data_IF_251487833172
#
_entry.id   IF_251487833172
#
_cell.length_a   1.000
_cell.length_b   1.000
_cell.length_c   1.000
_cell.angle_alpha   90.00
_cell.angle_beta   90.00
_cell.angle_gamma   90.00
#
_symmetry.space_group_name_H-M   'P 1'
#
loop_
_entity.id
_entity.type
_entity.pdbx_description
1 polymer ?
#
# COMPACT_ATOMS: atom_id res chain seq x y z
N UNK A 1 6.21 17.33 -0.37
CA UNK A 1 6.48 17.87 1.23
C UNK A 1 5.36 17.35 1.86
N UNK A 2 5.31 16.90 2.90
CA UNK A 2 4.22 16.89 4.09
C UNK A 2 4.23 17.62 5.08
N UNK A 3 2.63 18.25 4.98
CA UNK A 3 2.27 19.53 6.14
C UNK A 3 1.36 18.56 6.84
N UNK A 4 1.63 18.46 7.88
CA UNK A 4 0.44 18.62 9.24
C UNK A 4 -0.50 19.92 9.06
N UNK A 5 -1.77 19.62 9.15
CA UNK A 5 -2.56 20.19 9.03
C UNK A 5 -3.41 20.39 10.14
N UNK A 6 -3.63 19.46 11.27
CA UNK A 6 -4.64 18.82 12.29
C UNK A 6 -4.17 17.65 12.71
N UNK A 7 -4.64 17.85 14.07
CA UNK A 7 -4.21 17.14 15.00
C UNK A 7 -5.87 16.39 15.80
N UNK A 8 -6.15 15.09 16.16
CA UNK A 8 -7.08 14.68 17.25
C UNK A 8 -6.75 13.56 17.37
N UNK A 9 -6.12 13.54 19.07
CA UNK A 9 -5.03 12.57 19.97
C UNK A 9 -3.79 12.58 18.70
N UNK A 10 -3.65 11.12 18.94
CA UNK A 10 -2.57 10.90 17.59
C UNK A 10 -2.68 10.65 16.19
N UNK A 11 -3.90 10.69 15.95
CA UNK A 11 -4.33 10.74 14.18
C UNK A 11 -4.30 12.26 13.86
N UNK A 12 -3.96 12.01 12.60
CA UNK A 12 -3.05 12.99 12.13
C UNK A 12 -3.88 13.60 10.46
N UNK A 13 -4.18 14.55 10.41
CA UNK A 13 -4.65 15.64 8.88
C UNK A 13 -3.82 15.99 8.72
N UNK A 14 -3.39 15.80 7.07
CA UNK A 14 -2.53 16.55 6.28
C UNK A 14 -2.20 16.82 4.57
N UNK A 15 -1.28 17.35 4.26
CA UNK A 15 -0.94 16.78 2.86
C UNK A 15 0.35 17.00 2.82
N UNK A 16 0.06 16.05 1.04
CA UNK A 16 1.56 15.30 1.10
C UNK A 16 1.98 15.67 -0.19
N UNK A 17 3.07 16.64 -0.76
CA UNK A 17 2.81 17.12 -2.19
C UNK A 17 3.96 16.41 -3.03
N UNK A 18 3.68 16.02 -3.86
CA UNK A 18 5.15 15.15 -4.74
C UNK A 18 4.91 16.26 -6.21
N UNK A 19 5.63 15.35 -7.01
CA UNK A 19 5.78 16.32 -8.47
C UNK A 19 4.58 15.96 -9.12
N UNK A 20 3.31 14.95 -8.76
CA UNK A 20 2.73 14.86 -9.88
C UNK A 20 1.06 15.19 -9.36
N UNK A 21 0.87 15.80 -8.33
CA UNK A 21 0.16 16.38 -7.36
C UNK A 21 0.06 16.42 -5.94
N UNK A 22 -0.91 16.65 -5.14
CA UNK A 22 -1.24 17.06 -3.84
C UNK A 22 -2.14 15.59 -3.41
N UNK A 23 -1.45 14.93 -2.35
CA UNK A 23 -2.29 13.81 -1.45
C UNK A 23 -2.56 14.56 -0.22
N UNK A 24 -4.35 14.29 -0.28
CA UNK A 24 -4.93 14.69 1.55
C UNK A 24 -5.09 13.18 2.05
N UNK A 25 -4.69 13.58 3.13
CA UNK A 25 -3.92 12.56 4.43
C UNK A 25 -4.79 12.45 5.53
N UNK A 26 -5.23 11.22 5.95
CA UNK A 26 -4.89 9.98 5.73
C UNK A 26 -5.09 9.60 4.32
N UNK A 27 -4.84 8.72 3.50
CA UNK A 27 -4.86 7.89 2.43
C UNK A 27 -4.57 6.43 2.16
N UNK A 28 -5.58 5.88 1.46
CA UNK A 28 -5.83 4.23 0.94
C UNK A 28 -4.82 4.67 -0.50
N UNK A 29 -3.49 4.01 -0.66
CA UNK A 29 -3.22 3.73 -2.15
C UNK A 29 -3.51 2.70 -2.49
N UNK A 30 -4.54 2.46 -4.17
CA UNK A 30 -5.08 1.47 -4.64
C UNK A 30 -3.91 0.68 -5.30
N UNK A 31 -3.63 -0.75 -5.24
CA UNK A 31 -2.25 -1.31 -5.42
C UNK A 31 -2.91 -2.03 -7.28
N UNK A 32 -1.88 -1.18 -8.00
CA UNK A 32 -1.45 -1.63 -9.79
C UNK A 32 -0.57 -2.44 -9.58
N UNK A 33 -0.38 -3.56 -9.35
CA UNK A 33 0.66 -4.55 -9.70
C UNK A 33 1.86 -4.56 -10.74
N UNK A 34 1.37 -4.55 -11.97
CA UNK A 34 1.63 -4.41 -13.18
C UNK A 34 1.17 -3.03 -14.26
N UNK A 35 0.97 -1.53 -13.42
CA UNK A 35 0.50 -0.52 -14.24
C UNK A 35 -0.81 -0.53 -14.35
N UNK A 36 -1.84 -1.75 -13.77
CA UNK A 36 -3.41 -1.63 -13.81
C UNK A 36 -3.78 -2.66 -12.28
N UNK A 37 -4.80 -1.88 -11.81
CA UNK A 37 -5.91 -2.83 -10.79
C UNK A 37 -5.99 -4.43 -11.37
N UNK A 38 -5.71 -5.66 -10.20
CA UNK A 38 -6.20 -6.61 -11.04
C UNK A 38 -7.47 -6.70 -10.73
N UNK A 39 -8.74 -7.21 -11.68
CA UNK A 39 -9.89 -6.61 -11.84
C UNK A 39 -10.46 -6.26 -13.25
N UNK A 40 -9.67 -5.82 -14.11
CA UNK A 40 -9.75 -4.72 -14.78
C UNK A 40 -10.23 -3.29 -14.55
N UNK A 41 -9.58 -2.51 -13.82
CA UNK A 41 -9.77 -0.85 -13.92
C UNK A 41 -8.48 -0.59 -14.39
N UNK A 42 -8.88 0.46 -15.45
CA UNK A 42 -7.91 1.56 -15.91
C UNK A 42 -7.66 2.84 -15.03
N UNK A 43 -6.60 3.52 -15.34
CA UNK A 43 -6.63 4.97 -15.00
C UNK A 43 -7.78 5.48 -14.85
N UNK A 44 -8.72 5.81 -15.76
CA UNK A 44 -9.75 6.62 -15.92
C UNK A 44 -10.81 6.25 -14.93
N UNK A 45 -11.06 4.58 -14.53
CA UNK A 45 -11.70 3.90 -13.49
C UNK A 45 -11.00 4.50 -12.10
N UNK A 46 -9.50 4.98 -11.85
CA UNK A 46 -9.08 4.81 -10.71
C UNK A 46 -9.35 6.59 -10.50
N UNK A 47 -9.45 7.25 -11.31
CA UNK A 47 -10.12 8.58 -11.09
C UNK A 47 -11.11 8.72 -10.93
N UNK A 48 -12.18 8.30 -11.48
CA UNK A 48 -13.44 7.80 -11.50
C UNK A 48 -14.23 7.29 -10.10
N UNK A 49 -12.90 6.84 -9.22
CA UNK A 49 -13.49 6.28 -7.96
C UNK A 49 -12.99 6.83 -7.14
N UNK A 50 -12.14 8.30 -6.86
CA UNK A 50 -11.53 9.19 -6.23
C UNK A 50 -10.25 8.62 -5.73
N UNK A 51 -9.43 7.80 -6.45
CA UNK A 51 -8.04 7.19 -6.21
C UNK A 51 -6.97 8.43 -6.29
N UNK A 52 -6.22 9.05 -4.96
CA UNK A 52 -5.41 10.00 -4.88
C UNK A 52 -3.61 9.50 -5.43
N UNK A 53 -3.64 8.28 -4.82
CA UNK A 53 -2.63 7.15 -5.46
C UNK A 53 -2.45 6.22 -5.92
N UNK A 54 -1.93 5.95 -6.61
CA UNK A 54 -1.27 4.66 -7.26
C UNK A 54 -0.24 3.59 -6.72
N UNK A 55 -0.03 2.91 -6.58
CA UNK A 55 0.68 1.66 -5.79
C UNK A 55 1.31 0.68 -7.09
N UNK A 56 2.34 1.25 -7.64
CA UNK A 56 2.66 -0.08 -8.35
C UNK A 56 4.03 -1.13 -8.21
N UNK A 57 4.24 -2.08 -8.91
CA UNK A 57 5.16 -3.26 -7.68
C UNK A 57 6.43 -3.17 -8.98
N UNK A 58 7.17 -3.07 -8.53
CA UNK A 58 8.83 -2.95 -8.64
C UNK A 58 8.82 -4.43 -9.31
N UNK A 59 9.15 -5.38 -8.69
CA UNK A 59 9.19 -6.41 -8.94
C UNK A 59 8.55 -6.98 -10.37
N UNK A 60 7.07 -7.12 -10.39
CA UNK A 60 6.47 -7.34 -10.88
C UNK A 60 6.68 -6.32 -12.47
N UNK A 61 6.97 -5.52 -12.36
CA UNK A 61 7.04 -4.46 -13.64
C UNK A 61 8.46 -4.59 -14.47
N UNK A 62 9.58 -5.13 -12.99
CA UNK A 62 10.82 -5.51 -14.11
C UNK A 62 10.73 -6.50 -14.66
N UNK A 63 10.16 -7.49 -13.86
CA UNK A 63 10.11 -9.20 -14.96
C UNK A 63 9.19 -8.69 -16.58
N UNK A 64 8.26 -7.86 -16.08
CA UNK A 64 7.57 -7.80 -17.09
C UNK A 64 6.80 -6.91 -17.11
N UNK A 65 6.80 -5.56 -18.41
CA UNK A 65 7.31 -5.73 -19.56
C UNK A 65 9.24 -5.71 -19.71
N UNK A 66 9.69 -5.24 -18.32
CA UNK A 66 10.92 -4.78 -17.50
C UNK A 66 10.42 -3.35 -17.21
N UNK A 67 11.54 -2.61 -16.67
CA UNK A 67 11.13 -1.42 -16.34
C UNK A 67 11.88 -0.73 -17.57
N UNK A 68 13.04 -1.25 -17.91
CA UNK A 68 13.42 -0.89 -19.06
C UNK A 68 12.94 0.01 -20.47
N UNK A 69 11.28 -0.92 -20.93
CA UNK A 69 10.60 -0.64 -21.51
C UNK A 69 9.67 0.03 -21.35
N UNK A 70 9.41 -0.02 -19.46
CA UNK A 70 8.77 1.40 -19.40
C UNK A 70 9.49 2.78 -19.12
N UNK A 71 10.74 2.83 -18.90
CA UNK A 71 11.63 3.75 -19.11
C UNK A 71 11.75 4.88 -20.52
N UNK A 72 11.59 3.39 -21.75
CA UNK A 72 11.51 4.56 -23.26
C UNK A 72 10.16 4.51 -23.17
N UNK A 73 9.19 3.98 -22.82
CA UNK A 73 7.58 4.87 -22.85
C UNK A 73 7.63 6.05 -22.05
N UNK A 74 8.75 6.58 -21.33
CA UNK A 74 8.75 7.66 -20.35
C UNK A 74 7.87 7.71 -19.37
N UNK A 75 8.11 6.59 -18.87
CA UNK A 75 8.08 6.25 -17.26
C UNK A 75 6.16 5.94 -16.72
N UNK A 76 6.36 5.03 -16.15
CA UNK A 76 4.69 4.55 -15.39
C UNK A 76 3.21 5.73 -15.51
N UNK A 77 3.67 6.60 -15.29
CA UNK A 77 2.81 7.89 -15.72
C UNK A 77 2.07 8.16 -17.41
N UNK A 78 2.79 8.02 -18.44
CA UNK A 78 2.99 8.20 -19.62
C UNK A 78 2.36 6.41 -20.35
N UNK A 79 2.59 5.24 -19.37
CA UNK A 79 3.03 4.14 -20.05
C UNK A 79 1.24 3.42 -19.28
N UNK A 80 0.92 4.04 -18.44
CA UNK A 80 -0.51 4.17 -18.07
C UNK A 80 -1.28 4.89 -17.73
N UNK A 81 -1.22 6.11 -18.65
CA UNK A 81 -2.03 7.31 -18.48
C UNK A 81 -2.40 7.55 -17.36
N UNK A 82 -2.26 7.62 -16.18
CA UNK A 82 -2.31 8.21 -15.00
C UNK A 82 -1.10 9.42 -14.34
N UNK A 83 -2.17 10.65 -14.09
CA UNK A 83 -1.28 12.10 -14.33
C UNK A 83 -1.37 12.27 -12.51
N UNK A 84 -1.69 11.32 -11.30
CA UNK A 84 -1.70 11.18 -10.64
C UNK A 84 -0.47 10.70 -9.33
N UNK A 85 -0.34 11.04 -8.02
CA UNK A 85 0.90 10.59 -7.56
C UNK A 85 1.27 8.74 -7.74
N UNK A 86 2.35 8.49 -7.73
CA UNK A 86 2.71 6.78 -7.66
C UNK A 86 3.55 6.57 -6.88
N UNK A 87 3.01 5.70 -6.26
CA UNK A 87 4.13 5.07 -5.33
C UNK A 87 4.88 3.78 -5.82
N UNK A 88 6.07 3.82 -5.90
CA UNK A 88 6.67 2.21 -6.25
C UNK A 88 7.57 1.57 -5.11
N UNK A 89 6.50 0.19 -4.28
CA UNK A 89 7.32 -0.51 -3.12
C UNK A 89 8.97 -0.92 -4.05
N UNK A 90 9.36 -1.67 -3.31
CA UNK A 90 11.22 -2.10 -2.81
C UNK A 90 11.24 -2.97 -4.04
N UNK A 91 10.09 -4.35 -4.14
CA UNK A 91 10.45 -5.45 -4.87
C UNK A 91 10.56 -6.37 -3.59
N UNK A 92 11.03 -6.21 -2.46
CA UNK A 92 11.69 -6.85 -1.72
C UNK A 92 10.88 -8.05 -0.93
N UNK A 93 9.34 -7.53 -0.81
CA UNK A 93 8.41 -8.52 -0.28
C UNK A 93 7.96 -9.64 -1.07
N UNK A 94 7.84 -9.08 -2.86
CA UNK A 94 7.98 -10.16 -3.39
C UNK A 94 9.06 -10.82 -3.46
N UNK A 95 10.35 -10.46 -3.43
CA UNK A 95 11.77 -11.82 -3.33
C UNK A 95 11.44 -12.41 -2.25
N UNK A 96 10.88 -11.93 -0.72
CA UNK A 96 10.52 -13.17 -0.18
C UNK A 96 10.08 -14.16 -0.09
N UNK A 97 8.71 -13.51 -0.68
CA UNK A 97 7.33 -14.48 -0.68
C UNK A 97 6.94 -15.02 -2.02
N UNK A 98 7.85 -14.73 -2.95
CA UNK A 98 7.39 -15.90 -4.17
C UNK A 98 8.73 -16.54 -4.66
N UNK A 99 10.12 -16.33 -4.14
CA UNK A 99 11.72 -17.09 -4.17
C UNK A 99 11.38 -18.35 -3.47
N UNK A 100 10.92 -19.27 -3.65
CA UNK A 100 11.37 -20.49 -3.08
C UNK A 100 12.88 -20.62 -2.72
N UNK A 101 13.91 -20.23 -3.65
CA UNK A 101 15.11 -20.91 -3.49
C UNK A 101 16.19 -19.20 -3.68
N UNK A 102 15.68 -18.47 -2.24
CA UNK A 102 16.48 -17.70 -2.38
C UNK A 102 18.16 -17.02 -1.28
N UNK A 103 18.97 -16.84 -2.03
CA UNK A 103 20.29 -16.11 -1.28
C UNK A 103 20.33 -14.74 -1.07
N UNK A 104 20.11 -14.63 0.67
CA UNK A 104 20.66 -13.39 1.05
C UNK A 104 21.57 -13.18 1.63
N UNK A 105 22.68 -12.19 0.82
CA UNK A 105 23.75 -11.40 1.25
C UNK A 105 23.71 -10.13 1.82
N UNK A 106 24.94 -9.32 1.95
CA UNK A 106 25.32 -7.87 1.97
C UNK A 106 25.41 -7.26 1.24
N UNK A 107 25.54 -7.65 0.02
CA UNK A 107 25.04 -6.85 -1.14
C UNK A 107 24.00 -6.96 -1.97
N UNK A 108 23.01 -8.01 -1.47
CA UNK A 108 21.82 -7.77 -1.97
C UNK A 108 21.12 -9.67 -1.97
N UNK A 109 20.44 -9.92 -2.55
CA UNK A 109 19.53 -11.01 -2.72
C UNK A 109 19.49 -11.50 -4.42
N UNK A 110 20.20 -13.11 -4.18
CA UNK A 110 19.53 -13.90 -5.49
C UNK A 110 19.05 -14.62 -5.74
N UNK A 111 17.78 -15.23 -6.71
CA UNK A 111 16.89 -15.64 -6.15
C UNK A 111 16.55 -16.43 -8.11
N UNK A 112 15.45 -16.82 -8.41
CA UNK A 112 15.03 -17.43 -9.48
C UNK A 112 13.67 -16.77 -9.46
N UNK A 113 13.58 -16.22 -11.03
CA UNK A 113 11.67 -15.76 -11.23
C UNK A 113 10.70 -16.59 -11.30
N UNK A 114 9.92 -16.40 -10.90
CA UNK A 114 8.49 -17.18 -10.50
C UNK A 114 7.72 -17.31 -12.15
N UNK A 115 8.50 -16.56 -12.79
CA UNK A 115 7.95 -16.52 -14.39
C UNK A 115 8.27 -18.05 -15.05
N UNK A 116 9.67 -17.88 -15.17
CA UNK A 116 10.32 -18.39 -16.16
C UNK A 116 12.05 -19.26 -15.47
N UNK A 117 11.95 -19.04 -14.29
CA UNK A 117 13.06 -19.22 -13.30
C UNK A 117 14.78 -18.84 -13.92
N UNK A 118 14.52 -18.05 -14.31
CA UNK A 118 16.03 -17.23 -14.39
C UNK A 118 16.61 -16.96 -13.41
N UNK A 119 17.78 -16.73 -13.23
CA UNK A 119 18.74 -16.31 -12.12
C UNK A 119 18.30 -14.49 -12.06
N UNK A 120 17.89 -13.95 -11.20
CA UNK A 120 18.05 -12.58 -10.54
C UNK A 120 18.99 -12.31 -9.40
N UNK A 121 19.45 -10.85 -9.75
CA UNK A 121 20.11 -10.40 -8.64
C UNK A 121 19.47 -9.01 -8.42
N UNK A 122 18.95 -9.30 -7.24
CA UNK A 122 18.17 -7.45 -7.12
C UNK A 122 19.22 -6.91 -5.46
N UNK A 123 19.72 -6.20 -5.25
CA UNK A 123 20.03 -4.94 -3.80
C UNK A 123 19.75 -3.79 -4.49
N UNK A 124 20.09 -2.87 -3.03
CA UNK A 124 19.65 -1.30 -3.17
C UNK A 124 19.87 -0.72 -4.29
N UNK A 125 20.99 -1.05 -5.27
CA UNK A 125 21.15 -0.03 -6.09
C UNK A 125 20.34 -0.29 -7.35
N UNK A 126 20.30 -1.78 -7.54
CA UNK A 126 19.32 -2.22 -8.74
C UNK A 126 17.99 -1.97 -7.96
N UNK A 127 17.08 -2.21 -6.92
CA UNK A 127 16.01 -1.77 -6.16
C UNK A 127 15.79 -0.29 -7.00
N UNK A 128 16.37 0.58 -6.80
CA UNK A 128 16.90 2.17 -7.13
C UNK A 128 16.51 2.10 -8.34
N UNK A 129 17.42 1.88 -9.34
CA UNK A 129 17.64 2.05 -10.55
C UNK A 129 16.27 1.81 -11.33
N UNK A 130 15.81 0.27 -10.66
CA UNK A 130 14.65 -0.27 -11.21
C UNK A 130 13.52 0.98 -11.13
N UNK A 131 13.29 1.76 -9.87
CA UNK A 131 12.17 2.68 -9.45
C UNK A 131 12.36 3.63 -9.99
N UNK A 132 14.15 4.76 -10.46
CA UNK A 132 14.16 5.58 -11.71
C UNK A 132 13.56 5.01 -12.64
N UNK A 133 13.49 3.96 -13.20
CA UNK A 133 13.20 3.80 -14.72
C UNK A 133 11.68 3.34 -14.67
N UNK A 134 11.19 3.50 -13.67
CA UNK A 134 9.41 3.04 -13.27
C UNK A 134 9.01 4.73 -13.43
N UNK A 135 9.70 5.93 -12.86
CA UNK A 135 9.58 7.06 -12.80
C UNK A 135 8.71 7.55 -11.51
N UNK A 136 8.43 6.71 -10.37
CA UNK A 136 7.27 6.69 -9.84
C UNK A 136 7.42 8.31 -8.82
N UNK A 137 6.56 8.58 -7.99
CA UNK A 137 6.39 10.10 -7.41
C UNK A 137 7.53 9.52 -5.53
N UNK A 138 7.11 8.38 -4.87
CA UNK A 138 7.41 8.05 -4.07
C UNK A 138 8.23 6.35 -4.35
N UNK A 139 9.22 6.26 -3.79
CA UNK A 139 10.22 4.78 -3.92
C UNK A 139 10.71 4.41 -2.84
N UNK A 140 10.21 2.97 -2.16
CA UNK A 140 10.87 2.43 -0.83
C UNK A 140 12.02 1.95 -1.26
N UNK A 141 12.59 1.95 0.24
CA UNK A 141 13.70 1.13 -0.06
C UNK A 141 13.99 -0.23 -0.03
N UNK A 142 14.97 -0.84 -0.71
CA UNK A 142 14.99 -2.37 -0.17
C UNK A 142 15.47 -2.33 0.71
N UNK A 143 14.61 -3.46 1.28
CA UNK A 143 14.45 -4.27 2.82
C UNK A 143 14.19 -5.43 3.01
N UNK A 144 14.43 -6.39 4.00
CA UNK A 144 14.54 -7.39 4.15
C UNK A 144 13.35 -7.62 5.07
N UNK A 145 12.03 -8.08 4.70
CA UNK A 145 10.96 -8.69 5.10
C UNK A 145 11.37 -9.66 5.51
N UNK A 146 11.24 -10.51 6.98
CA UNK A 146 11.45 -11.70 7.54
C UNK A 146 10.19 -11.96 7.64
N UNK A 147 10.16 -13.50 7.85
CA UNK A 147 8.83 -14.27 8.83
C UNK A 147 8.78 -13.90 9.72
N UNK A 148 7.13 -14.12 10.39
CA UNK A 148 6.95 -14.02 11.48
C UNK A 148 6.32 -15.24 12.35
N UNK A 149 6.76 -16.20 13.48
CA UNK A 149 7.96 -15.96 14.03
C UNK A 149 9.35 -16.18 13.67
N UNK A 150 10.44 -14.87 13.96
CA UNK A 150 11.95 -15.35 13.05
C UNK A 150 12.53 -15.22 14.58
N UNK A 151 13.60 -16.09 15.11
CA UNK A 151 14.53 -15.78 16.18
C UNK A 151 14.91 -14.46 16.46
N UNK A 152 14.96 -13.95 17.60
CA UNK A 152 15.50 -12.61 17.70
C UNK A 152 17.07 -11.78 17.47
N UNK A 153 18.05 -12.80 17.40
CA UNK A 153 19.33 -13.09 16.67
C UNK A 153 19.39 -12.65 15.47
N UNK A 154 18.55 -13.49 14.80
CA UNK A 154 18.18 -13.12 13.45
C UNK A 154 17.57 -11.56 13.19
N UNK A 155 16.68 -11.76 13.89
CA UNK A 155 15.55 -10.36 13.65
C UNK A 155 16.68 -9.00 13.52
N UNK A 156 17.82 -9.12 14.32
CA UNK A 156 18.91 -7.87 15.16
C UNK A 156 19.22 -8.00 13.58
N UNK A 157 20.07 -8.61 13.25
CA UNK A 157 21.00 -8.89 12.01
C UNK A 157 20.51 -8.32 10.94
N UNK A 158 18.95 -8.80 10.07
CA UNK A 158 18.44 -8.54 9.20
C UNK A 158 18.36 -6.99 9.29
N UNK A 159 17.62 -6.21 10.72
CA UNK A 159 17.56 -5.30 10.81
C UNK A 159 18.36 -4.02 10.57
N UNK A 160 19.74 -4.46 10.91
CA UNK A 160 21.19 -4.30 11.09
C UNK A 160 21.02 -4.18 9.35
N UNK A 161 20.89 -4.93 8.58
CA UNK A 161 21.22 -5.16 7.23
C UNK A 161 20.43 -4.18 6.57
N UNK A 162 18.81 -4.11 6.62
CA UNK A 162 18.17 -3.45 6.06
C UNK A 162 18.52 -2.04 6.57
N UNK A 163 19.04 -1.39 7.14
CA UNK A 163 19.74 0.03 7.78
C UNK A 163 20.81 0.32 6.60
N UNK A 164 22.00 -0.81 6.75
CA UNK A 164 22.60 -0.38 5.70
C UNK A 164 22.18 -0.48 4.32
N UNK A 165 21.23 -0.91 3.97
CA UNK A 165 20.68 -1.15 2.81
C UNK A 165 20.11 -0.06 2.16
N UNK A 166 19.40 1.04 3.49
CA UNK A 166 18.50 2.16 3.24
C UNK A 166 19.73 3.46 2.94
N UNK A 167 21.08 3.42 3.51
CA UNK A 167 22.08 4.17 3.54
C UNK A 167 22.58 3.87 1.90
N UNK A 168 22.77 2.59 1.75
CA UNK A 168 22.70 2.95 -0.36
C UNK A 168 21.53 3.11 -1.08
N UNK A 169 20.31 2.65 -0.93
CA UNK A 169 19.10 2.93 -1.55
C UNK A 169 19.24 4.77 -1.31
N UNK A 170 19.63 5.43 -0.51
CA UNK A 170 19.60 7.29 0.20
C UNK A 170 20.69 7.54 -1.09
N UNK A 171 21.99 6.89 -0.89
CA UNK A 171 23.02 7.24 -1.83
C UNK A 171 22.77 7.02 -3.24
N UNK A 172 22.24 5.71 -3.90
CA UNK A 172 21.82 5.50 -5.62
C UNK A 172 20.57 6.53 -5.84
N UNK A 173 19.55 6.75 -5.24
CA UNK A 173 18.66 7.87 -5.24
C UNK A 173 18.74 9.15 -5.39
N UNK A 174 19.83 9.71 -4.90
CA UNK A 174 20.46 10.56 -4.71
C UNK A 174 20.96 10.65 -6.19
N UNK A 175 21.86 9.61 -6.52
CA UNK A 175 22.58 9.78 -7.63
C UNK A 175 21.61 9.93 -8.73
N UNK A 176 20.82 9.09 -8.98
CA UNK A 176 19.82 8.63 -9.95
C UNK A 176 19.30 10.12 -9.90
N UNK A 177 18.77 10.73 -9.50
CA UNK A 177 17.82 11.90 -9.25
C UNK A 177 19.26 13.37 -10.08
N UNK A 178 20.19 12.88 -9.69
CA UNK A 178 21.18 14.25 -10.63
C UNK A 178 21.46 13.76 -12.27
N UNK A 179 20.86 12.44 -12.54
CA UNK A 179 21.38 12.25 -13.94
C UNK A 179 20.23 13.14 -14.85
N UNK A 180 20.35 13.87 -15.83
CA UNK A 180 19.60 14.70 -17.04
C UNK A 180 19.04 13.88 -17.91
N UNK A 181 18.93 12.39 -17.90
CA UNK A 181 17.58 11.74 -18.62
C UNK A 181 17.01 10.78 -17.66
N UNK A 182 17.09 11.23 -15.86
CA UNK A 182 16.41 10.54 -15.44
C UNK A 182 14.54 10.79 -15.56
N UNK A 183 13.86 9.75 -15.46
CA UNK A 183 12.17 10.14 -15.58
C UNK A 183 11.72 11.07 -14.63
N UNK A 184 11.89 10.60 -13.69
CA UNK A 184 11.99 11.58 -12.65
C UNK A 184 12.31 11.89 -11.33
N UNK A 185 13.19 13.33 -11.82
CA UNK A 185 14.40 13.47 -10.74
C UNK A 185 13.92 14.17 -9.75
N UNK A 186 12.29 14.14 -9.15
CA UNK A 186 12.02 14.58 -7.66
C UNK A 186 11.47 13.20 -7.04
N UNK A 187 11.77 12.03 -7.41
CA UNK A 187 11.65 11.29 -6.60
C UNK A 187 11.89 10.85 -5.52
N UNK A 188 11.10 10.65 -4.11
CA UNK A 188 11.29 10.77 -2.96
C UNK A 188 11.69 9.22 -2.01
N UNK A 189 12.35 8.97 -1.76
CA UNK A 189 13.09 7.88 -1.03
C UNK A 189 12.64 7.81 0.22
N UNK A 190 11.50 6.75 0.80
CA UNK A 190 11.04 6.86 1.92
C UNK A 190 11.87 5.02 2.28
N UNK A 191 12.03 5.45 3.84
CA UNK A 191 12.43 4.56 4.46
C UNK A 191 11.52 3.31 5.47
N UNK A 192 12.10 2.27 5.32
CA UNK A 192 11.14 0.91 5.83
C UNK A 192 11.93 0.53 7.63
N UNK A 193 10.86 0.79 8.20
CA UNK A 193 11.07 -0.13 10.03
C UNK A 193 10.88 -1.21 9.67
N UNK A 194 12.05 -2.25 10.39
CA UNK A 194 11.74 -3.56 10.40
C UNK A 194 11.96 -3.53 11.60
N UNK A 195 11.88 -5.17 12.04
CA UNK A 195 11.85 -5.71 13.28
C UNK A 195 11.01 -6.49 14.31
N UNK A 196 10.17 -7.27 13.33
CA UNK A 196 9.46 -8.38 13.82
C UNK A 196 8.46 -7.82 14.39
N UNK A 197 7.94 -8.86 15.71
CA UNK A 197 7.25 -7.95 17.14
C UNK A 197 8.01 -7.77 18.10
N UNK A 198 9.50 -7.40 18.14
CA UNK A 198 10.37 -7.21 18.69
C UNK A 198 9.96 -5.47 18.64
N UNK A 199 9.68 -4.77 19.94
CA UNK A 199 9.19 -3.34 20.03
C UNK A 199 10.65 -2.66 20.31
N UNK A 200 11.66 -3.78 21.10
CA UNK A 200 12.79 -2.71 21.38
C UNK A 200 13.56 -2.59 19.85
N UNK A 201 13.59 -3.52 19.05
CA UNK A 201 14.47 -3.83 17.77
C UNK A 201 13.87 -2.75 16.87
N UNK A 202 12.33 -2.68 16.98
CA UNK A 202 11.81 -1.76 16.28
C UNK A 202 12.20 -0.12 16.38
N UNK A 203 12.01 0.19 17.85
CA UNK A 203 12.17 1.63 18.68
C UNK A 203 13.53 1.62 17.99
N UNK A 204 14.79 1.09 18.33
CA UNK A 204 16.09 1.04 17.69
C UNK A 204 16.38 1.81 16.45
N UNK A 205 15.83 0.64 15.58
CA UNK A 205 15.66 0.90 14.02
C UNK A 205 15.25 2.33 13.56
N UNK A 206 13.86 2.60 14.59
CA UNK A 206 13.06 4.07 13.92
C UNK A 206 14.34 4.59 14.00
N UNK A 207 14.88 5.18 15.61
CA UNK A 207 15.73 6.11 16.00
C UNK A 207 16.80 5.89 14.73
N UNK A 208 17.00 5.29 14.47
CA UNK A 208 18.73 5.16 13.15
C UNK A 208 17.84 5.36 12.01
N UNK A 209 17.09 5.06 11.34
CA UNK A 209 16.81 5.66 10.34
C UNK A 209 15.91 6.85 10.29
N UNK A 210 15.21 7.60 11.19
CA UNK A 210 15.23 8.90 11.35
C UNK A 210 16.13 9.89 11.51
N UNK A 211 17.09 9.72 11.55
CA UNK A 211 18.27 10.34 11.50
C UNK A 211 18.95 10.62 9.89
N UNK A 212 18.88 9.59 8.63
CA UNK A 212 18.38 9.82 8.09
C UNK A 212 17.83 10.98 6.97
N UNK A 213 16.86 11.79 7.56
CA UNK A 213 15.92 12.62 7.69
C UNK A 213 15.51 12.47 5.97
N UNK A 214 14.53 11.32 5.98
CA UNK A 214 13.79 10.85 4.60
C UNK A 214 12.38 11.83 4.72
N UNK A 215 12.23 11.81 3.48
CA UNK A 215 10.96 12.50 3.22
C UNK A 215 9.18 11.70 3.64
N UNK A 216 9.31 10.79 4.09
CA UNK A 216 8.65 9.27 4.45
C UNK A 216 9.06 8.13 5.04
N UNK A 217 8.73 7.85 6.01
CA UNK A 217 8.64 6.56 7.12
C UNK A 217 7.62 5.50 6.67
N UNK A 218 8.01 4.48 6.17
CA UNK A 218 7.37 2.92 6.41
C UNK A 218 7.24 2.28 7.79
N UNK A 219 6.16 1.60 8.32
CA UNK A 219 6.62 0.58 8.95
C UNK A 219 5.95 -0.74 8.50
N UNK A 220 6.94 -1.25 8.24
CA UNK A 220 7.02 -2.54 7.49
C UNK A 220 6.74 -4.51 8.17
N UNK A 221 6.51 -5.40 7.22
CA UNK A 221 7.06 -6.94 8.31
C UNK A 221 5.96 -6.64 9.40
N UNK A 222 4.66 -6.09 8.99
CA UNK A 222 3.21 -6.44 9.94
C UNK A 222 2.13 -6.92 9.30
N UNK A 223 1.18 -7.68 9.45
CA UNK A 223 0.03 -8.15 8.50
C UNK A 223 0.41 -9.34 8.38
N UNK A 224 1.53 -10.56 9.03
CA UNK A 224 2.49 -11.34 8.14
C UNK A 224 2.57 -12.76 8.91
N UNK A 225 1.31 -12.46 10.13
CA UNK A 225 1.05 -13.83 11.03
C UNK A 225 0.67 -13.10 12.35
N UNK A 226 1.35 -12.15 12.62
CA UNK A 226 1.20 -11.58 14.16
C UNK A 226 -0.27 -10.95 14.41
N UNK A 227 -0.73 -11.09 15.45
CA UNK A 227 -2.20 -10.41 16.15
C UNK A 227 -2.69 -9.17 15.67
N UNK A 228 -3.56 -8.70 15.71
CA UNK A 228 -3.78 -7.56 15.47
C UNK A 228 -3.43 -6.91 16.90
N UNK A 229 -3.74 -6.64 17.93
CA UNK A 229 -2.93 -6.40 19.04
C UNK A 229 -1.06 -6.33 18.68
N UNK A 230 -1.00 -6.94 18.59
CA UNK A 230 0.98 -6.94 18.62
C UNK A 230 0.91 -6.06 16.97
N UNK A 231 0.38 -6.14 16.71
CA UNK A 231 0.33 -5.15 15.37
C UNK A 231 0.27 -3.72 16.00
N UNK A 232 -0.73 -3.09 16.74
CA UNK A 232 -1.10 -1.97 17.48
C UNK A 232 0.19 -1.56 18.44
N UNK A 233 0.45 -2.46 19.09
CA UNK A 233 1.07 -1.96 20.38
C UNK A 233 2.95 -2.02 19.70
N UNK A 234 2.96 -2.37 18.14
CA UNK A 234 4.70 -2.30 17.50
C UNK A 234 4.37 -0.57 17.06
N UNK A 235 2.75 -0.47 16.25
CA UNK A 235 2.64 0.80 16.05
C UNK A 235 3.15 2.09 17.23
N UNK A 236 2.07 1.77 17.44
CA UNK A 236 2.20 2.55 18.81
C UNK A 236 3.73 2.82 19.35
N UNK A 237 4.59 2.31 19.79
CA UNK A 237 5.57 2.08 19.98
C UNK A 237 6.55 2.53 19.26
N UNK A 238 6.58 2.53 17.94
CA UNK A 238 6.73 3.45 16.81
C UNK A 238 6.61 4.04 16.62
N UNK A 239 5.42 5.04 16.75
CA UNK A 239 5.10 6.66 16.26
C UNK A 239 5.64 7.11 17.28
N UNK A 240 6.03 7.31 18.41
CA UNK A 240 6.82 8.61 18.92
C UNK A 240 7.67 8.93 18.88
N UNK A 241 8.41 7.95 17.67
CA UNK A 241 10.19 7.87 17.53
C UNK A 241 9.91 8.22 15.81
N UNK A 242 8.94 8.39 14.97
CA UNK A 242 8.92 9.11 13.86
C UNK A 242 8.99 10.11 13.44
N UNK A 243 9.19 11.12 12.87
CA UNK A 243 9.34 12.03 12.74
C UNK A 243 8.18 12.91 12.18
N UNK A 244 7.41 14.09 13.41
CA UNK A 244 6.07 15.10 13.06
C UNK A 244 5.78 15.54 11.24
N UNK A 245 6.90 15.96 10.94
CA UNK A 245 6.90 16.42 9.85
C UNK A 245 7.39 16.12 8.61
N UNK A 246 7.23 14.69 9.01
CA UNK A 246 7.29 13.09 7.41
C UNK A 246 6.27 12.68 7.98
N UNK A 247 5.73 11.91 6.44
CA UNK A 247 4.37 10.75 6.65
C UNK A 247 4.96 9.70 6.92
N UNK A 248 4.37 8.84 7.58
CA UNK A 248 3.93 7.51 8.02
C UNK A 248 2.76 6.54 7.49
N UNK A 249 3.69 5.59 6.90
CA UNK A 249 2.82 4.46 6.15
C UNK A 249 3.16 3.60 6.57
N UNK A 250 1.88 2.34 6.87
CA UNK A 250 1.94 1.39 7.28
C UNK A 250 1.46 0.51 5.97
N UNK A 251 2.63 -0.55 5.70
CA UNK A 251 2.49 -1.50 4.40
C UNK A 251 1.60 -2.21 4.94
N UNK A 252 0.78 -2.54 3.63
CA UNK A 252 0.14 -4.49 3.70
C UNK A 252 -0.99 -4.45 4.31
N UNK A 253 -1.75 -2.85 5.13
CA UNK A 253 -2.87 -2.94 6.13
C UNK A 253 -3.74 -2.12 5.83
N UNK A 254 -5.03 -2.56 5.74
CA UNK A 254 -5.55 -4.15 5.32
C UNK A 254 -6.97 -3.74 5.61
N UNK A 255 -7.67 -4.55 6.69
CA UNK A 255 -9.39 -4.50 6.84
C UNK A 255 -9.68 -2.59 7.17
N UNK A 256 -10.78 -2.51 7.05
CA UNK A 256 -11.48 -0.97 7.22
C UNK A 256 -11.14 -0.45 8.32
N UNK A 257 -11.74 -1.54 9.48
CA UNK A 257 -11.17 -1.41 10.95
C UNK A 257 -9.63 -1.51 11.27
N UNK A 258 -9.31 -2.18 10.87
CA UNK A 258 -7.53 -1.88 10.96
C UNK A 258 -7.12 -0.75 10.88
N UNK A 259 -7.48 -0.06 9.48
CA UNK A 259 -6.81 1.09 8.77
C UNK A 259 -7.48 2.37 10.11
N UNK A 260 -8.87 1.81 10.66
CA UNK A 260 -9.27 3.05 11.32
C UNK A 260 -8.77 3.39 12.51
N UNK A 261 -8.29 1.64 13.35
CA UNK A 261 -7.30 1.83 14.22
C UNK A 261 -6.31 2.12 14.53
N UNK A 262 -5.69 2.30 13.39
CA UNK A 262 -3.95 2.58 12.82
C UNK A 262 -4.16 4.03 12.61
N UNK A 263 -5.01 4.88 12.36
CA UNK A 263 -5.25 6.46 11.51
C UNK A 263 -5.08 6.82 13.08
N UNK A 264 -5.61 6.29 13.86
CA UNK A 264 -6.09 6.43 15.72
C UNK A 264 -4.65 6.61 16.00
N UNK A 265 -3.92 5.63 15.46
CA UNK A 265 -2.27 5.69 15.78
C UNK A 265 -1.38 6.61 15.43
N UNK A 266 -1.89 7.40 14.38
CA UNK A 266 -1.10 8.53 13.46
C UNK A 266 -0.20 7.90 12.59
N UNK A 267 -0.54 6.92 11.95
CA UNK A 267 -0.55 6.48 10.24
C UNK A 267 -1.35 7.52 9.01
N UNK A 268 -0.61 7.67 8.09
CA UNK A 268 -1.02 9.07 7.11
C UNK A 268 -1.55 8.04 5.59
N UNK A 269 -0.60 6.71 5.52
CA UNK A 269 -0.57 5.90 4.42
C UNK A 269 -0.63 4.72 4.66
N UNK A 270 -1.63 4.08 3.57
CA UNK A 270 -2.45 3.05 3.58
C UNK A 270 -2.22 2.16 2.58
N UNK A 271 -1.80 0.93 2.23
CA UNK A 271 -1.57 -0.09 0.92
C UNK A 271 -2.29 -1.71 1.47
N UNK A 272 -3.12 -1.98 0.71
CA UNK A 272 -3.30 -3.22 0.78
C UNK A 272 -4.31 -3.88 -0.59
N UNK A 273 -3.51 -5.65 -1.10
CA UNK A 273 -4.53 -6.01 -2.40
C UNK A 273 -6.09 -6.99 -1.57
N UNK A 274 -5.57 -7.03 -0.37
CA UNK A 274 -6.96 -7.25 0.28
C UNK A 274 -8.66 -6.75 -0.69
N UNK A 275 -8.29 -5.80 -1.19
CA UNK A 275 -9.88 -4.71 -1.30
C UNK A 275 -10.39 -5.89 -2.52
N UNK A 276 -9.07 -5.88 -3.56
CA UNK A 276 -9.15 -5.99 -5.12
C UNK A 276 -9.39 -7.53 -5.17
N UNK A 277 -8.82 -8.25 -4.06
CA UNK A 277 -8.45 -9.29 -3.61
C UNK A 277 -10.25 -10.58 -3.55
N UNK A 278 -10.58 -9.79 -2.35
CA UNK A 278 -11.49 -10.00 -1.96
C UNK A 278 -13.04 -10.09 -3.29
N UNK A 279 -12.93 -8.83 -3.58
CA UNK A 279 -13.85 -8.71 -4.95
C UNK A 279 -13.92 -8.98 -5.71
N UNK A 280 -12.45 -9.90 -6.13
CA UNK A 280 -12.47 -11.22 -7.26
C UNK A 280 -13.26 -12.46 -6.64
N UNK A 281 -12.98 -12.70 -5.66
CA UNK A 281 -14.14 -13.86 -4.79
C UNK A 281 -15.37 -13.07 -4.41
N UNK A 282 -15.89 -12.68 -4.55
CA UNK A 282 -17.53 -12.17 -4.18
C UNK A 282 -17.50 -11.34 -3.12
N UNK A 283 -16.61 -11.14 -2.52
CA UNK A 283 -16.41 -10.71 -0.69
C UNK A 283 -16.36 -9.14 -0.82
N UNK A 284 -17.78 -8.23 -0.64
CA UNK A 284 -17.85 -6.81 -0.68
C UNK A 284 -18.15 -6.00 0.79
N UNK A 285 -17.19 -4.88 0.68
CA UNK A 285 -17.13 -3.87 1.99
C UNK A 285 -18.47 -3.40 1.80
N UNK A 286 -19.44 -3.35 2.73
CA UNK A 286 -20.26 -2.57 2.75
C UNK A 286 -20.44 -1.46 4.18
N UNK A 287 -20.49 -0.60 4.30
CA UNK A 287 -20.99 0.80 5.69
C UNK A 287 -21.04 -0.72 6.63
N UNK A 288 -22.39 -1.44 6.73
CA UNK A 288 -22.71 -2.32 7.78
C UNK A 288 -21.78 -3.73 8.01
N UNK A 289 -20.74 -3.62 6.74
CA UNK A 289 -19.57 -4.85 7.06
C UNK A 289 -19.34 -5.26 5.70
N UNK A 290 -18.92 -6.48 6.03
CA UNK A 290 -18.53 -7.35 4.95
C UNK A 290 -19.84 -8.67 4.22
N UNK A 291 -20.15 -8.30 3.17
CA UNK A 291 -21.39 -9.48 2.49
C UNK A 291 -20.35 -10.42 1.58
N UNK A 292 -21.02 -11.93 1.00
CA UNK A 292 -20.10 -12.40 0.22
C UNK A 292 -21.48 -12.49 -0.51
N UNK A 293 -20.96 -11.88 -1.96
CA UNK A 293 -22.38 -11.98 -3.17
C UNK A 293 -22.60 -13.54 -3.75
N UNK A 294 -21.87 -14.42 -3.62
CA UNK A 294 -22.20 -16.30 -3.59
C UNK A 294 -23.31 -16.50 -2.59
N UNK A 295 -23.43 -15.95 -1.63
CA UNK A 295 -24.48 -16.27 -0.79
C UNK A 295 -25.50 -16.38 -1.39
N UNK A 296 -26.90 -17.74 -0.81
CA UNK A 296 -27.92 -18.04 -1.78
C UNK A 296 -29.07 -16.80 -1.66
N UNK A 297 -28.91 -16.32 -0.06
CA UNK A 297 -30.11 -14.95 0.30
C UNK A 297 -30.62 -14.20 -0.87
N UNK A 298 -29.20 -13.89 -2.42
CA UNK A 298 -28.59 -12.59 -3.06
C UNK A 298 -29.36 -13.01 -4.20
N UNK A 299 -30.22 -14.43 -4.33
CA UNK A 299 -30.69 -14.74 -5.75
C UNK A 299 -31.13 -13.77 -6.49
N UNK A 300 -32.42 -13.63 -5.50
CA UNK A 300 -33.22 -12.57 -5.71
C UNK A 300 -33.42 -11.17 -5.13
N UNK A 301 -31.70 -10.48 -4.70
CA UNK A 301 -31.89 -9.68 -4.23
C UNK A 301 -31.49 -8.41 -5.09
N UNK A 302 -32.80 -7.62 -5.46
CA UNK A 302 -32.59 -6.40 -6.13
C UNK A 302 -31.81 -5.43 -5.87
N UNK A 303 -31.71 -5.09 -4.65
CA UNK A 303 -30.91 -4.00 -3.55
C UNK A 303 -29.62 -3.78 -4.29
N UNK A 304 -29.18 -2.72 -4.46
CA UNK A 304 -27.41 -2.29 -4.36
C UNK A 304 -26.70 -3.12 -3.35
N UNK A 305 -25.40 -2.84 -3.95
CA UNK A 305 -24.35 -3.77 -3.10
C UNK A 305 -24.76 -3.44 -1.82
N UNK A 306 -24.61 -1.92 -1.77
CA UNK A 306 -24.66 -0.85 -0.17
C UNK A 306 -25.60 -0.24 -0.65
N UNK A 307 -26.86 -0.14 0.10
CA UNK A 307 -27.60 0.81 0.20
C UNK A 307 -27.06 2.51 0.11
N UNK A 308 -26.27 2.76 0.64
CA UNK A 308 -25.22 3.60 1.42
C UNK A 308 -24.39 4.48 0.74
N UNK A 309 -24.15 3.66 -0.61
CA UNK A 309 -22.98 3.55 -1.39
C UNK A 309 -23.01 4.44 -2.57
N UNK A 310 -22.95 5.34 -3.13
CA UNK A 310 -22.73 6.23 -4.62
C UNK A 310 -22.23 5.84 -5.26
N UNK A 311 -21.44 4.75 -5.17
CA UNK A 311 -20.64 4.64 -6.39
C UNK A 311 -21.41 4.13 -7.57
N UNK A 312 -20.36 4.18 -9.08
CA UNK A 312 -21.40 3.69 -10.17
C UNK A 312 -21.81 2.50 -10.03
N UNK A 313 -21.32 1.32 -8.96
CA UNK A 313 -21.71 -0.15 -9.32
C UNK A 313 -23.15 -0.05 -8.63
N UNK A 314 -22.56 0.86 -7.06
CA UNK A 314 -24.67 0.82 -6.51
C UNK A 314 -25.13 1.54 -7.36
N UNK A 315 -24.94 2.56 -7.91
CA UNK A 315 -26.27 3.65 -8.55
C UNK A 315 -27.18 2.55 -10.01
N UNK A 316 -26.37 1.12 -10.12
CA UNK A 316 -26.78 0.63 -11.18
C UNK A 316 -27.45 -0.63 -11.46
N UNK A 317 -26.85 -1.52 -10.39
CA UNK A 317 -26.82 -2.79 -10.35
C UNK A 317 -26.68 -3.21 -9.08
N UNK A 318 -27.56 -4.40 -9.13
CA UNK A 318 -28.62 -5.25 -8.03
C UNK A 318 -27.11 -6.55 -7.63
N UNK A 319 -27.14 -6.29 -6.40
CA UNK A 319 -26.86 -7.85 -5.66
C UNK A 319 -26.80 -8.80 -6.39
N UNK A 320 -28.22 -9.29 -7.30
CA UNK A 320 -28.98 -10.42 -7.65
C UNK A 320 -27.61 -10.66 -9.26
N UNK A 321 -28.08 -9.83 -9.57
CA UNK A 321 -27.06 -9.00 -11.13
C UNK A 321 -25.73 -9.76 -11.02
N UNK A 322 -25.02 -9.06 -9.83
CA UNK A 322 -23.60 -9.37 -9.78
C UNK A 322 -23.40 -10.78 -9.47
N UNK A 323 -23.92 -11.35 -8.71
CA UNK A 323 -24.45 -12.50 -8.33
C UNK A 323 -24.42 -13.58 -9.05
N UNK A 324 -25.45 -13.17 -10.02
CA UNK A 324 -25.47 -14.10 -11.53
C UNK A 324 -24.28 -14.37 -12.14
N UNK A 325 -23.50 -13.06 -12.58
CA UNK A 325 -22.48 -12.93 -13.14
C UNK A 325 -21.10 -13.56 -12.47
N UNK A 326 -20.97 -13.74 -10.87
CA UNK A 326 -20.18 -14.47 -10.24
C UNK A 326 -20.79 -16.02 -10.53
N UNK A 327 -21.80 -16.37 -10.68
CA UNK A 327 -22.08 -17.91 -10.85
C UNK A 327 -21.98 -18.32 -12.59
N UNK A 328 -22.02 -17.11 -13.42
CA UNK A 328 -21.59 -17.49 -14.92
C UNK A 328 -20.00 -17.40 -15.07
N UNK A 329 -19.36 -16.91 -14.24
CA UNK A 329 -18.19 -16.67 -14.72
C UNK A 329 -17.53 -15.58 -15.41
N UNK A 330 -18.84 -14.68 -15.72
CA UNK A 330 -18.44 -13.60 -16.25
C UNK A 330 -17.17 -12.57 -15.92
N UNK A 331 -16.50 -12.26 -16.60
CA UNK A 331 -15.15 -10.95 -16.17
C UNK A 331 -15.67 -10.11 -15.29
N UNK A 332 -17.42 -9.25 -15.90
CA UNK A 332 -17.40 -8.42 -15.22
C UNK A 332 -17.94 -8.37 -14.16
N UNK A 333 -18.52 -9.44 -13.28
CA UNK A 333 -17.94 -9.54 -11.97
C UNK A 333 -17.36 -9.28 -10.83
N UNK A 334 -16.01 -9.35 -11.64
CA UNK A 334 -14.67 -8.79 -10.65
C UNK A 334 -14.31 -7.52 -10.71
N UNK A 335 -14.50 -6.94 -12.13
CA UNK A 335 -14.54 -5.33 -12.55
C UNK A 335 -15.45 -4.89 -11.67
N UNK A 336 -16.73 -5.18 -11.79
CA UNK A 336 -17.78 -4.17 -10.76
C UNK A 336 -17.91 -4.49 -9.40
N UNK A 337 -16.97 -5.62 -9.01
CA UNK A 337 -16.75 -6.00 -7.39
C UNK A 337 -16.14 -5.22 -6.98
N UNK A 338 -14.64 -5.33 -7.77
CA UNK A 338 -12.98 -4.28 -7.83
C UNK A 338 -13.70 -2.57 -7.62
N UNK A 339 -14.02 -2.53 -8.22
CA UNK A 339 -15.00 -0.72 -8.94
C UNK A 339 -15.63 -0.35 -7.54
N UNK A 340 -16.55 -1.32 -6.69
CA UNK A 340 -17.07 -0.88 -5.49
C UNK A 340 -16.13 -1.05 -4.14
N UNK A 341 -15.23 -2.09 -4.10
CA UNK A 341 -13.96 -1.74 -2.83
C UNK A 341 -13.33 -1.00 -3.21
N UNK A 342 -12.79 -0.77 -3.93
CA UNK A 342 -12.04 0.62 -4.28
C UNK A 342 -12.44 1.99 -3.67
N UNK A 343 -13.21 2.05 -4.68
CA UNK A 343 -14.47 3.10 -4.03
C UNK A 343 -14.61 3.14 -2.62
N UNK A 344 -15.23 1.81 -1.86
CA UNK A 344 -15.21 1.98 -0.75
C UNK A 344 -14.11 2.13 0.41
N UNK A 345 -13.14 1.94 -0.07
CA UNK A 345 -11.66 2.12 0.77
C UNK A 345 -11.58 3.69 0.54
N UNK A 346 -11.87 4.68 -0.24
CA UNK A 346 -11.17 5.62 -0.76
C UNK A 346 -12.23 6.49 -0.46
N UNK A 347 -13.67 6.59 -0.40
CA UNK A 347 -14.76 6.35 0.12
C UNK A 347 -14.74 6.90 2.18
N UNK A 348 -14.18 5.74 2.63
CA UNK A 348 -13.54 6.09 3.92
C UNK A 348 -12.20 6.24 4.54
N UNK A 349 -11.60 6.87 3.52
CA UNK A 349 -10.59 7.37 3.76
C UNK A 349 -11.10 9.17 3.75
N UNK A 350 -11.66 9.27 2.80
CA UNK A 350 -12.34 11.00 2.80
C UNK A 350 -13.30 11.27 3.56
N UNK A 351 -14.17 10.31 4.73
CA UNK A 351 -15.13 10.12 5.71
C UNK A 351 -14.17 10.63 6.75
N UNK A 352 -13.16 9.42 7.17
CA UNK A 352 -12.12 9.61 8.19
C UNK A 352 -11.13 11.19 8.24
N UNK A 353 -10.69 11.71 7.01
CA UNK A 353 -10.79 13.36 6.95
C UNK A 353 -11.49 14.23 7.48
N UNK A 354 -12.70 13.80 6.65
CA UNK A 354 -13.93 14.81 7.03
C UNK A 354 -14.06 15.00 8.77
N UNK A 355 -13.87 13.66 8.92
CA UNK A 355 -13.97 13.61 10.58
C UNK A 355 -13.28 14.18 11.38
N UNK A 356 -11.78 14.09 11.22
CA UNK A 356 -10.97 15.13 11.79
C UNK A 356 -10.87 16.39 11.26
N UNK A 357 -11.24 16.96 10.04
CA UNK A 357 -11.38 18.56 9.70
C UNK A 357 -12.55 19.03 10.93
N UNK A 358 -13.55 18.08 11.34
CA UNK A 358 -14.46 18.52 12.27
C UNK A 358 -14.00 17.81 13.57
N UNK A 359 -13.46 17.53 13.78
CA UNK A 359 -13.08 17.22 15.35
C UNK A 359 -13.70 15.86 15.74
N UNK A 360 -14.42 15.50 15.09
CA UNK A 360 -15.22 14.21 15.63
C UNK A 360 -14.51 12.76 15.12
N UNK A 361 -13.30 13.01 14.74
CA UNK A 361 -12.55 11.39 14.39
C UNK A 361 -12.73 10.21 15.44
N UNK A 362 -12.80 10.39 16.83
CA UNK A 362 -13.21 9.46 17.83
C UNK A 362 -14.46 9.54 17.88
N UNK A 363 -15.78 9.60 17.61
CA UNK A 363 -16.86 9.60 17.25
C UNK A 363 -17.09 8.17 15.92
N UNK A 364 -16.36 8.71 15.03
CA UNK A 364 -16.40 8.00 13.79
C UNK A 364 -15.82 6.28 14.22
N UNK A 365 -14.46 6.64 14.90
CA UNK A 365 -14.01 5.52 15.26
C UNK A 365 -14.94 4.12 16.09
N UNK A 366 -15.39 4.95 16.84
CA UNK A 366 -16.50 4.09 18.10
C UNK A 366 -17.56 3.62 17.16
N UNK A 367 -17.67 4.83 16.16
CA UNK A 367 -18.96 3.96 15.61
C UNK A 367 -18.92 2.75 14.55
N UNK A 368 -17.71 3.12 13.37
CA UNK A 368 -17.28 2.46 12.06
C UNK A 368 -16.24 1.13 12.75
N UNK A 369 -15.34 0.99 13.90
CA UNK A 369 -14.42 0.59 13.90
C UNK A 369 -14.60 -1.05 14.26
N UNK A 370 -15.69 -1.35 14.85
CA UNK A 370 -15.90 -3.09 14.91
C UNK A 370 -16.90 -3.42 14.13
N UNK A 371 -17.85 -2.13 13.46
CA UNK A 371 -18.55 -2.46 12.97
C UNK A 371 -18.05 -2.56 11.36
N UNK A 372 -17.72 -2.44 10.87
CA UNK A 372 -17.04 -2.42 9.69
C UNK A 372 -15.75 -3.78 9.86
N UNK A 373 -15.60 -4.45 10.74
CA UNK A 373 -14.65 -5.86 10.79
C UNK A 373 -15.68 -6.85 10.75
N UNK A 374 -17.15 -6.85 10.79
CA UNK A 374 -18.12 -7.43 10.69
C UNK A 374 -17.96 -8.73 9.49
N UNK A 375 -18.62 -9.55 9.73
CA UNK A 375 -19.56 -10.15 8.67
C UNK A 375 -21.06 -10.16 8.18
N UNK A 376 -21.90 -9.74 7.42
CA UNK A 376 -22.90 -9.82 7.63
C UNK A 376 -23.83 -10.63 6.23
#
# INVERSE_FOLDING_TARGET
>A
MFELKKTEGKARRGEFTCAHGTVQTPVFMNVGTQGTIKGALSAKDLKDIGCQVELSNTYHLHLRPTDTVVRQMGGLHKFMTWDGPILTDSGGFQVFSLASLRKIKEEGVYFASHIDGHKIFMGPEESMQIQSNLGSDMCMAFDECIENPSPRDYVQKSVDRTYRWLVRCKAENARLNALPDTVNPQQMLWGINQGGTYTDIRVDHMKRIAELDLPGYAIGGLAVGETTQEMYDIIEAVEEHMPVDKTRYLMGVGTPSNIIEAVARGVDFFDCVMPARNARHARLFTWEGAINLKNAKYITDDSPVDPHCDCPVCRRYSRAYIRHLFVAEEMLAMRLSVMHNLYFYNKLMEKIRQSLDEGRFEDFRREYSEKLGRRI
#
